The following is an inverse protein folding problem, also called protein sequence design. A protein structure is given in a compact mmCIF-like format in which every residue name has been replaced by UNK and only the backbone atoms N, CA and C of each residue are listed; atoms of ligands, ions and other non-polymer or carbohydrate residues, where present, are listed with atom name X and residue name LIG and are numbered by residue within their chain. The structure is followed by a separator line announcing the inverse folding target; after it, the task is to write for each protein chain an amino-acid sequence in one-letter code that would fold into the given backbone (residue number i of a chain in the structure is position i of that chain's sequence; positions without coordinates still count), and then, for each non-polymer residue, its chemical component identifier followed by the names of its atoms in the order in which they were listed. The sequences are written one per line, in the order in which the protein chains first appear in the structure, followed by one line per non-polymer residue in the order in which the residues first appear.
data_IF_575277732659
#
_entry.id   IF_575277732659
#
_cell.length_a   1.000
_cell.length_b   1.000
_cell.length_c   1.000
_cell.angle_alpha   90.00
_cell.angle_beta   90.00
_cell.angle_gamma   90.00
#
_symmetry.space_group_name_H-M   'P 1'
#
loop_
_entity.id
_entity.type
_entity.pdbx_description
1 polymer ?
#
# COMPACT_ATOMS: atom_id res chain seq x y z
N UNK A 1 -10.47 -7.10 -0.40
CA UNK A 1 -10.36 -6.10 -1.15
C UNK A 1 -9.04 -6.66 -2.31
N UNK A 2 -9.20 -5.98 -3.06
CA UNK A 2 -8.17 -6.38 -4.36
C UNK A 2 -7.20 -5.30 -4.02
N UNK A 3 -5.87 -5.67 -4.30
CA UNK A 3 -4.81 -4.44 -4.83
C UNK A 3 -3.98 -5.47 -5.57
N UNK A 4 -4.07 -4.77 -7.28
CA UNK A 4 -3.97 -4.87 -8.34
C UNK A 4 -2.45 -3.60 -8.30
N UNK A 5 -1.17 -3.94 -8.78
CA UNK A 5 -0.08 -3.34 -8.93
C UNK A 5 0.30 -3.39 -10.36
N UNK A 6 0.39 -2.62 -10.95
CA UNK A 6 1.18 -2.52 -12.33
C UNK A 6 2.49 -1.48 -12.33
N UNK A 7 3.44 -2.04 -12.64
CA UNK A 7 4.93 -1.74 -12.76
C UNK A 7 4.66 -0.86 -14.18
N UNK A 8 4.46 -0.03 -13.98
CA UNK A 8 4.28 1.10 -15.17
C UNK A 8 5.79 1.63 -15.67
N UNK A 9 6.91 1.20 -15.08
CA UNK A 9 8.10 1.84 -15.52
C UNK A 9 8.76 0.98 -14.73
N UNK A 10 10.30 0.85 -15.51
CA UNK A 10 11.29 -0.19 -15.22
C UNK A 10 11.66 -0.50 -13.50
N UNK A 11 11.52 -0.89 -12.29
CA UNK A 11 12.30 -0.89 -11.25
C UNK A 11 13.46 -1.59 -11.71
N UNK A 12 14.06 -0.93 -10.89
CA UNK A 12 15.40 -1.45 -11.39
C UNK A 12 15.81 -3.12 -10.94
N UNK A 13 16.65 -4.18 -11.78
CA UNK A 13 16.64 -5.09 -11.16
C UNK A 13 17.27 -5.42 -9.74
N UNK A 14 16.39 -6.39 -8.32
CA UNK A 14 16.91 -5.82 -7.17
C UNK A 14 15.98 -6.15 -6.43
N UNK A 15 16.62 -6.46 -5.33
CA UNK A 15 15.51 -6.83 -3.84
C UNK A 15 14.99 -5.96 -3.26
N UNK A 16 13.38 -5.84 -3.56
CA UNK A 16 12.37 -4.33 -3.66
C UNK A 16 11.27 -5.31 -2.49
N UNK A 17 10.89 -4.69 -1.68
CA UNK A 17 9.78 -4.83 -0.61
C UNK A 17 8.52 -4.23 -1.02
N UNK A 18 7.43 -5.25 -1.10
CA UNK A 18 6.07 -3.88 -1.07
C UNK A 18 5.10 -3.41 0.03
N UNK A 19 4.88 -2.55 0.10
CA UNK A 19 4.07 -2.26 1.23
C UNK A 19 2.72 -2.15 0.92
N UNK A 20 1.56 -2.27 1.72
CA UNK A 20 0.26 -2.00 1.52
C UNK A 20 -0.01 -1.54 2.97
N UNK A 21 -0.90 -0.56 3.13
CA UNK A 21 -1.12 0.47 4.04
C UNK A 21 -2.58 0.67 3.66
N UNK A 22 -3.51 0.78 4.64
CA UNK A 22 -4.58 0.96 4.66
C UNK A 22 -4.62 1.94 5.71
N UNK A 23 -5.03 3.27 5.08
CA UNK A 23 -4.89 4.63 5.70
C UNK A 23 -6.61 5.07 5.74
N UNK A 24 -7.04 5.66 6.73
CA UNK A 24 -8.46 6.65 7.45
C UNK A 24 -8.34 7.62 7.15
N UNK A 25 -8.99 8.63 6.25
CA UNK A 25 -8.97 9.87 6.19
C UNK A 25 -10.27 10.74 7.21
N UNK A 26 -10.01 12.39 7.42
CA UNK A 26 -11.03 12.73 7.99
C UNK A 26 -10.94 12.16 9.41
N UNK A 27 -9.96 11.59 10.38
CA UNK A 27 -10.09 11.02 11.55
C UNK A 27 -10.11 11.70 12.40
N UNK A 28 -10.98 12.19 13.54
CA UNK A 28 -11.28 12.85 14.83
C UNK A 28 -10.71 12.19 15.83
N UNK A 29 -9.53 12.61 17.01
CA UNK A 29 -8.71 12.70 18.13
C UNK A 29 -8.90 13.62 18.96
N UNK A 30 -9.72 13.59 19.85
CA UNK A 30 -9.81 14.58 20.97
C UNK A 30 -10.34 16.09 20.17
N UNK A 31 -9.96 16.91 20.11
CA UNK A 31 -10.12 18.00 19.07
C UNK A 31 -9.12 18.32 18.07
N UNK A 32 -8.79 17.55 17.20
CA UNK A 32 -7.65 17.25 16.37
C UNK A 32 -8.39 16.68 15.30
N UNK A 33 -8.23 17.16 13.86
CA UNK A 33 -8.46 16.30 12.95
C UNK A 33 -7.34 16.09 12.19
N UNK A 34 -7.11 14.55 11.70
CA UNK A 34 -6.39 14.08 10.79
C UNK A 34 -6.68 13.50 9.56
N UNK A 35 -5.83 13.89 8.70
CA UNK A 35 -5.92 13.34 7.05
C UNK A 35 -4.93 12.13 6.87
N UNK A 36 -5.78 11.03 6.29
CA UNK A 36 -4.57 9.77 6.20
C UNK A 36 -3.70 8.74 7.13
N UNK A 37 -4.60 8.88 8.28
CA UNK A 37 -4.12 7.91 9.62
C UNK A 37 -4.26 6.59 8.86
N UNK A 38 -3.31 6.17 9.13
CA UNK A 38 -2.30 4.78 8.80
C UNK A 38 -2.95 3.63 9.87
N UNK A 39 -3.72 2.69 9.49
CA UNK A 39 -4.83 1.72 10.18
C UNK A 39 -4.22 0.41 10.58
N UNK A 40 -3.73 0.06 9.47
CA UNK A 40 -2.67 -1.25 8.83
C UNK A 40 -1.57 -1.38 8.14
N UNK A 41 -1.00 -2.18 8.44
CA UNK A 41 0.10 -2.82 7.22
C UNK A 41 -0.44 -3.77 7.09
N UNK A 42 0.04 -4.18 5.85
CA UNK A 42 0.11 -5.85 5.41
C UNK A 42 1.15 -6.00 4.36
N UNK A 43 1.30 -7.35 4.42
CA UNK A 43 0.57 -8.06 5.57
C UNK A 43 1.47 -8.25 7.05
N UNK A 44 2.59 -7.31 7.11
CA UNK A 44 3.32 -7.16 8.54
C UNK A 44 4.02 -5.55 8.01
N UNK A 45 4.78 -5.57 9.61
CA UNK A 45 5.47 -4.28 8.97
C UNK A 45 6.86 -4.09 8.35
N UNK A 46 7.19 -5.20 7.97
CA UNK A 46 7.75 -5.69 7.19
C UNK A 46 8.08 -5.05 5.70
N UNK A 47 7.03 -5.30 4.83
CA UNK A 47 6.12 -5.61 3.78
C UNK A 47 6.62 -7.06 3.61
N UNK A 48 6.43 -6.95 1.87
CA UNK A 48 6.17 -8.23 1.71
C UNK A 48 7.70 -7.95 0.79
N UNK A 49 8.11 -9.48 0.78
CA UNK A 49 9.63 -9.28 -0.54
C UNK A 49 8.96 -9.86 -1.53
N UNK A 50 9.33 -8.45 -2.70
CA UNK A 50 8.87 -8.70 -3.77
C UNK A 50 10.25 -8.58 -5.04
N UNK A 51 10.20 -9.46 -6.18
CA UNK A 51 11.37 -9.98 -7.15
C UNK A 51 10.33 -9.41 -8.59
N UNK A 52 10.33 -8.22 -9.15
CA UNK A 52 9.42 -7.67 -10.26
C UNK A 52 10.82 -7.63 -11.29
N UNK A 53 10.32 -8.33 -12.36
CA UNK A 53 11.17 -8.58 -13.56
C UNK A 53 10.68 -7.14 -14.38
N UNK A 54 11.56 -7.23 -15.18
CA UNK A 54 10.42 -5.99 -16.53
C UNK A 54 9.45 -6.67 -17.21
N UNK A 55 8.66 -6.15 -17.47
CA UNK A 55 6.94 -6.82 -18.03
C UNK A 55 6.26 -7.44 -17.39
N UNK A 56 6.51 -7.61 -16.00
CA UNK A 56 5.58 -8.47 -15.19
C UNK A 56 4.82 -7.57 -13.85
N UNK A 57 3.81 -8.39 -14.06
CA UNK A 57 2.87 -7.78 -13.50
C UNK A 57 2.62 -8.17 -12.02
N UNK A 58 2.46 -7.92 -10.96
CA UNK A 58 1.77 -8.72 -9.38
C UNK A 58 0.60 -8.18 -8.96
N UNK A 59 -0.36 -9.30 -9.05
CA UNK A 59 -1.97 -9.28 -8.51
C UNK A 59 -1.76 -9.58 -7.44
N UNK A 60 -2.06 -9.25 -6.38
CA UNK A 60 -2.42 -9.90 -5.02
C UNK A 60 -3.32 -9.42 -3.90
N UNK A 61 -4.08 -10.31 -3.12
CA UNK A 61 -5.57 -9.94 -2.61
C UNK A 61 -4.90 -10.57 -1.10
N UNK A 62 -5.59 -9.78 -0.02
CA UNK A 62 -5.36 -9.55 0.89
C UNK A 62 -7.05 -9.73 1.94
N UNK A 63 -7.07 -10.44 2.37
CA UNK A 63 -8.38 -10.51 3.67
C UNK A 63 -8.02 -9.26 4.52
N UNK A 64 -8.89 -8.32 4.70
CA UNK A 64 -8.64 -7.38 5.36
C UNK A 64 -10.15 -6.94 6.16
N UNK A 65 -10.29 -6.94 7.32
CA UNK A 65 -11.55 -7.08 8.35
C UNK A 65 -11.39 -5.63 9.03
N UNK A 66 -12.27 -4.54 8.53
CA UNK A 66 -12.01 -3.51 9.38
C UNK A 66 -13.67 -3.34 10.07
N UNK A 67 -12.99 -2.44 11.50
CA UNK A 67 -14.66 -1.81 12.13
C UNK A 67 -14.63 -0.05 11.35
N UNK A 68 -13.23 -0.35 10.93
CA UNK A 68 -13.60 1.59 10.28
C UNK A 68 -14.73 2.10 9.50
N UNK A 69 -15.03 3.16 9.20
CA UNK A 69 -15.69 3.45 7.93
C UNK A 69 -14.80 3.17 6.55
N UNK A 70 -15.75 2.08 5.98
CA UNK A 70 -14.95 2.32 4.58
C UNK A 70 -15.05 3.29 3.35
N UNK A 71 -15.79 4.03 3.79
CA UNK A 71 -15.79 5.04 2.55
C UNK A 71 -14.87 6.49 2.54
N UNK A 72 -14.20 5.93 4.17
CA UNK A 72 -12.78 6.89 4.26
C UNK A 72 -12.00 6.46 4.43
N UNK A 73 -11.69 4.56 3.84
CA UNK A 73 -10.29 3.98 4.10
C UNK A 73 -10.24 4.27 2.43
N UNK A 74 -8.65 4.08 2.42
CA UNK A 74 -7.65 4.09 1.23
C UNK A 74 -6.79 2.99 1.19
N UNK A 75 -6.38 2.54 0.07
CA UNK A 75 -5.18 1.71 0.41
C UNK A 75 -4.15 2.26 -0.20
N UNK A 76 -3.11 1.88 -0.06
CA UNK A 76 -1.81 3.11 -0.92
C UNK A 76 -0.50 1.77 -0.51
N UNK A 77 -0.19 1.50 -1.77
CA UNK A 77 0.55 0.33 -2.18
C UNK A 77 1.67 0.89 -2.63
N UNK A 78 3.28 0.67 -2.27
CA UNK A 78 4.33 1.63 -2.50
C UNK A 78 5.34 0.31 -2.35
N UNK A 79 6.12 0.50 -3.67
CA UNK A 79 7.16 -0.41 -3.67
C UNK A 79 8.26 0.66 -3.06
N UNK A 80 9.29 0.09 -2.49
CA UNK A 80 10.65 0.11 -1.62
C UNK A 80 12.26 -0.44 -2.12
N UNK A 81 13.10 0.16 -2.43
CA UNK A 81 14.47 -0.40 -3.01
C UNK A 81 14.95 -0.97 -1.48
N UNK A 82 15.23 -2.04 -0.76
CA UNK A 82 15.97 -2.48 0.49
C UNK A 82 16.66 -1.46 1.02
N UNK A 83 17.83 -1.61 0.25
CA UNK A 83 19.14 -1.01 0.38
C UNK A 83 18.71 0.67 0.39
N UNK A 84 18.16 1.27 -0.22
CA UNK A 84 18.36 2.95 -0.02
C UNK A 84 16.97 2.96 0.92
N UNK A 85 15.90 2.46 1.26
CA UNK A 85 14.93 2.59 1.49
C UNK A 85 14.07 3.72 0.91
N UNK A 86 14.32 3.60 -0.48
CA UNK A 86 13.59 4.90 -1.51
C UNK A 86 12.43 4.20 -2.02
N UNK A 87 11.42 4.94 -1.92
CA UNK A 87 10.51 4.09 -2.46
C UNK A 87 10.18 4.61 -4.22
N UNK A 88 10.41 3.75 -4.83
CA UNK A 88 10.43 3.58 -5.95
C UNK A 88 9.12 3.76 -6.71
N UNK A 89 7.79 3.34 -6.51
CA UNK A 89 6.69 3.60 -7.07
C UNK A 89 5.53 3.61 -5.89
N UNK A 90 4.72 4.29 -5.95
CA UNK A 90 3.46 4.07 -5.38
C UNK A 90 2.42 4.55 -5.96
N UNK A 91 1.11 4.36 -5.41
CA UNK A 91 -0.55 4.20 -6.08
C UNK A 91 -1.17 3.95 -4.81
N UNK A 92 -2.54 4.76 -4.60
CA UNK A 92 -3.31 4.94 -4.05
C UNK A 92 -4.32 4.52 -4.60
N UNK A 93 -5.36 3.50 -4.09
CA UNK A 93 -6.51 3.23 -4.45
C UNK A 93 -7.45 3.47 -3.10
N UNK A 94 -8.96 3.67 -4.07
CA UNK A 94 -9.63 3.92 -2.94
C UNK A 94 -10.95 2.65 -3.37
N UNK A 95 -11.69 2.22 -2.40
CA UNK A 95 -13.46 1.32 -2.76
C UNK A 95 -14.04 1.88 -4.08
N UNK A 96 -13.79 1.26 -5.08
CA UNK A 96 -14.35 1.49 -5.82
C UNK A 96 -16.40 0.87 -5.67
N UNK A 97 -17.23 1.35 -5.61
CA UNK A 97 -18.62 0.53 -5.27
C UNK A 97 -19.04 0.07 -6.60
#
# INVERSE_FOLDING_TARGET
MSVSIFATDTPPEGTNRFYIMIAEDSVRIGFVDYNHVVRAVLPDTGGMPVTIAYAESLDTTFAFTSRWNNDKLSVIGFLQNIESDHVLQSAIGKKEE
#
